data_IF_235371422931
#
_entry.id   IF_235371422931
#
_cell.length_a   1.000
_cell.length_b   1.000
_cell.length_c   1.000
_cell.angle_alpha   90.00
_cell.angle_beta   90.00
_cell.angle_gamma   90.00
#
_symmetry.space_group_name_H-M   'P 1'
#
loop_
_entity.id
_entity.type
_entity.pdbx_description
1 polymer ?
#
# COMPACT_ATOMS: atom_id res chain seq x y z
N UNK A 1 15.32 3.71 4.88
CA UNK A 1 14.74 5.32 3.85
C UNK A 1 13.40 5.04 4.06
N UNK A 2 12.58 5.97 4.51
CA UNK A 2 11.07 6.06 4.29
C UNK A 2 10.36 7.20 2.53
N UNK A 3 10.22 6.08 2.08
CA UNK A 3 9.57 6.39 0.59
C UNK A 3 7.62 6.31 1.09
N UNK A 4 7.36 7.65 0.56
CA UNK A 4 5.36 7.94 0.88
C UNK A 4 5.08 7.61 -0.61
N UNK A 5 5.19 6.32 -1.25
CA UNK A 5 4.75 6.34 -2.24
C UNK A 5 3.19 6.32 -2.56
N UNK A 6 2.47 7.15 -3.47
CA UNK A 6 0.64 7.36 -3.46
C UNK A 6 0.41 7.66 -5.13
N UNK A 7 -0.74 6.59 -5.89
CA UNK A 7 -1.13 6.73 -7.00
C UNK A 7 -2.32 7.83 -6.61
N UNK A 8 -2.19 8.56 -7.31
CA UNK A 8 -3.29 9.62 -7.11
C UNK A 8 -5.22 9.12 -7.65
N UNK A 9 -4.70 8.43 -8.70
CA UNK A 9 -6.26 8.24 -9.11
C UNK A 9 -6.70 6.79 -8.60
N UNK A 10 -5.62 6.12 -8.03
CA UNK A 10 -6.48 4.99 -6.70
C UNK A 10 -6.75 5.21 -5.60
N UNK A 11 -5.69 6.09 -4.68
CA UNK A 11 -5.85 6.89 -3.62
C UNK A 11 -7.69 8.50 -4.00
N UNK A 12 -7.41 8.66 -5.07
CA UNK A 12 -9.18 9.84 -4.96
C UNK A 12 -10.41 8.84 -5.08
N UNK A 13 -9.74 7.50 -5.72
CA UNK A 13 -11.34 6.49 -6.30
C UNK A 13 -11.81 5.81 -4.67
N UNK A 14 -10.77 5.62 -4.27
CA UNK A 14 -10.45 4.71 -3.10
C UNK A 14 -11.40 6.05 -1.50
N UNK A 15 -10.36 6.99 -1.59
CA UNK A 15 -11.05 8.08 -1.19
C UNK A 15 -12.83 8.44 -1.10
N UNK A 16 -13.33 8.67 -2.23
CA UNK A 16 -14.56 8.70 -2.74
C UNK A 16 -15.80 7.61 -2.08
N UNK A 17 -15.02 6.33 -1.88
CA UNK A 17 -15.70 5.08 -1.33
C UNK A 17 -16.07 5.13 0.16
N UNK A 18 -14.81 5.94 0.82
CA UNK A 18 -14.57 5.74 2.38
C UNK A 18 -13.84 6.96 2.24
N UNK A 19 -14.42 8.00 3.36
CA UNK A 19 -13.38 8.80 3.81
C UNK A 19 -12.24 8.82 4.77
N UNK A 20 -12.72 7.96 5.67
CA UNK A 20 -11.78 7.54 6.91
C UNK A 20 -10.51 6.80 6.61
N UNK A 21 -10.60 6.21 5.35
CA UNK A 21 -9.01 5.08 4.50
C UNK A 21 -8.07 5.99 4.45
N UNK A 22 -8.22 7.55 4.64
CA UNK A 22 -7.32 8.90 4.25
C UNK A 22 -5.97 8.52 5.82
N UNK A 23 -6.26 7.69 6.79
CA UNK A 23 -5.41 7.15 7.93
C UNK A 23 -4.59 5.94 7.36
N UNK A 24 -4.88 5.44 6.08
CA UNK A 24 -4.27 4.70 6.02
C UNK A 24 -3.28 4.63 4.56
N UNK A 25 -3.60 6.08 4.08
CA UNK A 25 -2.54 6.65 3.30
C UNK A 25 -1.51 7.55 3.58
N UNK A 26 -0.40 7.30 2.98
CA UNK A 26 0.15 6.48 1.61
C UNK A 26 0.79 5.16 1.71
N UNK A 27 0.88 4.68 1.17
CA UNK A 27 1.14 3.06 0.82
C UNK A 27 2.86 3.29 1.25
N UNK A 28 2.93 2.62 2.55
CA UNK A 28 3.97 3.06 3.13
C UNK A 28 5.00 1.95 2.88
N UNK A 29 6.20 2.53 1.98
CA UNK A 29 7.31 1.54 1.95
C UNK A 29 8.72 1.64 2.77
N UNK A 30 9.35 0.53 3.65
CA UNK A 30 10.51 0.69 4.35
C UNK A 30 11.65 0.00 3.36
N UNK A 31 12.79 0.59 3.47
CA UNK A 31 13.77 0.20 2.82
C UNK A 31 15.32 0.49 3.67
N UNK A 32 15.40 -0.82 4.33
CA UNK A 32 16.52 -0.95 5.39
C UNK A 32 18.14 -1.98 5.14
N UNK A 33 18.88 -1.97 5.92
CA UNK A 33 19.70 -3.13 6.11
C UNK A 33 19.52 -4.04 7.02
N UNK A 34 19.92 -4.99 6.68
CA UNK A 34 19.34 -6.15 8.07
C UNK A 34 20.79 -6.52 8.55
N UNK A 35 20.78 -7.53 9.66
CA UNK A 35 21.96 -7.64 10.41
C UNK A 35 23.58 -8.62 9.20
N UNK A 36 22.69 -8.87 8.15
CA UNK A 36 23.57 -9.61 7.27
C UNK A 36 24.09 -8.83 6.33
N UNK A 37 23.79 -7.59 6.40
CA UNK A 37 24.47 -6.48 5.22
C UNK A 37 23.66 -6.63 4.15
N UNK A 38 22.22 -7.08 4.24
CA UNK A 38 21.35 -7.11 3.20
C UNK A 38 20.09 -6.29 2.96
N UNK A 39 20.64 -5.63 1.91
CA UNK A 39 18.81 -4.65 1.41
C UNK A 39 18.00 -5.49 1.83
N UNK A 40 16.89 -4.64 1.99
CA UNK A 40 15.25 -5.24 2.51
C UNK A 40 14.28 -4.17 2.18
N UNK A 41 13.59 -4.41 1.64
CA UNK A 41 12.43 -3.33 1.08
C UNK A 41 11.22 -4.51 1.57
N UNK A 42 10.14 -3.54 2.28
CA UNK A 42 9.10 -4.01 2.79
C UNK A 42 8.09 -2.53 2.31
N UNK A 43 6.88 -3.71 2.20
CA UNK A 43 5.78 -2.40 1.74
C UNK A 43 4.24 -2.82 2.52
N UNK A 44 4.32 -1.79 2.20
CA UNK A 44 2.42 -2.34 3.54
C UNK A 44 1.47 -3.34 2.41
N UNK A 45 0.53 -3.59 3.13
CA UNK A 45 -0.15 -4.85 2.39
C UNK A 45 -1.59 -4.20 2.69
N UNK A 46 -1.74 -4.10 1.36
CA UNK A 46 -3.58 -3.03 1.29
C UNK A 46 -4.66 -3.68 1.75
N UNK A 47 -4.49 -5.27 1.71
CA UNK A 47 -5.73 -6.10 1.43
C UNK A 47 -5.91 -5.77 3.36
N UNK A 48 -4.76 -6.33 3.75
CA UNK A 48 -4.59 -5.86 5.62
C UNK A 48 -4.79 -5.31 5.56
N UNK A 49 -4.70 -3.77 5.48
CA UNK A 49 -5.00 -2.67 5.87
C UNK A 49 -5.72 -1.99 5.79
N UNK A 50 -6.21 -2.43 4.43
CA UNK A 50 -8.07 -1.88 4.22
C UNK A 50 -8.97 -2.97 5.03
N UNK A 51 -8.53 -4.64 5.81
CA UNK A 51 -9.66 -5.20 5.96
C UNK A 51 -10.44 -4.47 7.30
N UNK A 52 -9.57 -3.53 7.47
CA UNK A 52 -10.03 -2.98 9.26
C UNK A 52 -11.58 -1.49 8.90
N UNK A 53 -11.74 -1.27 7.30
CA UNK A 53 -12.59 -0.66 6.91
C UNK A 53 -13.56 -1.65 6.61
N UNK A 54 -14.79 -1.52 7.70
CA UNK A 54 -15.61 -2.61 7.06
C UNK A 54 -16.13 -2.55 5.52
N UNK A 55 -15.71 -2.08 4.35
CA UNK A 55 -16.79 -1.83 3.63
C UNK A 55 -16.04 -2.21 2.10
N UNK A 56 -17.03 -3.12 1.81
CA UNK A 56 -16.59 -4.05 0.75
C UNK A 56 -16.71 -3.44 -0.97
N UNK A 57 -16.40 -2.02 -1.07
CA UNK A 57 -16.59 -1.87 -2.09
C UNK A 57 -15.18 -0.88 -2.06
N UNK A 58 -14.03 -1.41 -1.31
CA UNK A 58 -12.79 -1.06 -1.28
C UNK A 58 -12.17 -1.88 -1.30
N UNK A 59 -12.43 -4.01 -1.50
CA UNK A 59 -11.89 -5.04 -2.07
C UNK A 59 -11.06 -4.87 -3.37
N UNK A 60 -11.83 -4.45 -4.41
CA UNK A 60 -11.24 -4.42 -5.57
C UNK A 60 -10.32 -2.96 -5.66
N UNK A 61 -10.43 -2.39 -5.44
CA UNK A 61 -9.39 -1.29 -5.11
C UNK A 61 -8.18 -2.04 -4.24
N UNK A 62 -8.16 -2.59 -2.92
CA UNK A 62 -7.31 -2.83 -2.74
C UNK A 62 -6.31 -3.85 -2.87
N UNK A 63 -7.43 -5.06 -3.81
CA UNK A 63 -6.25 -6.11 -4.94
C UNK A 63 -5.47 -4.93 -5.84
N UNK A 64 -6.07 -3.99 -6.53
CA UNK A 64 -5.72 -3.60 -7.48
C UNK A 64 -4.37 -2.83 -7.14
N UNK A 65 -4.02 -2.14 -6.19
CA UNK A 65 -3.09 -1.71 -5.39
C UNK A 65 -1.87 -2.58 -4.73
N UNK A 66 -2.61 -4.24 -4.17
CA UNK A 66 -1.78 -4.69 -3.94
C UNK A 66 -0.79 -5.24 -5.34
N UNK A 67 -1.55 -5.46 -6.64
CA UNK A 67 -0.88 -6.19 -7.36
C UNK A 67 -0.40 -5.13 -8.23
N UNK A 68 -0.29 -4.24 -7.94
CA UNK A 68 0.62 -3.11 -8.59
C UNK A 68 2.03 -2.89 -7.75
N UNK A 69 2.35 -2.96 -6.33
CA UNK A 69 2.93 -2.86 -5.18
C UNK A 69 3.69 -4.26 -5.74
N UNK A 70 3.05 -5.36 -5.31
CA UNK A 70 4.02 -6.94 -5.70
C UNK A 70 4.63 -6.53 -7.08
N UNK A 71 4.13 -6.01 -8.30
CA UNK A 71 5.11 -6.08 -9.19
C UNK A 71 6.21 -4.77 -9.42
N UNK A 72 6.01 -4.23 -8.34
CA UNK A 72 7.12 -3.21 -8.21
C UNK A 72 8.17 -3.54 -7.42
N UNK A 73 7.61 -4.47 -6.24
CA UNK A 73 9.13 -4.70 -5.60
C UNK A 73 9.65 -6.34 -6.26
N UNK A 74 8.92 -6.64 -7.19
CA UNK A 74 9.18 -7.98 -8.14
C UNK A 74 10.37 -7.64 -9.18
N UNK A 75 10.39 -6.45 -9.61
CA UNK A 75 11.32 -5.48 -10.49
C UNK A 75 12.22 -5.06 -9.98
N UNK A 76 12.71 -5.34 -8.48
CA UNK A 76 14.13 -4.99 -7.97
C UNK A 76 14.95 -5.78 -7.20
#
# INVERSE_FOLDING_TARGET
MRSRSCNPNLAYRALSQETELGLFLPCNVIVYENEQGKTVVTAINPIVALSRIENPQLEPIATEVSTRLQQVIEAI
#
